data_IF_645662734934
#
_entry.id   IF_645662734934
#
_cell.length_a   1.000
_cell.length_b   1.000
_cell.length_c   1.000
_cell.angle_alpha   90.00
_cell.angle_beta   90.00
_cell.angle_gamma   90.00
#
_symmetry.space_group_name_H-M   'P 1'
#
loop_
_entity.id
_entity.type
_entity.pdbx_description
1 polymer ?
#
# COMPACT_ATOMS: atom_id res chain seq x y z
N UNK A 1 18.41 5.06 -11.74
CA UNK A 1 17.71 6.14 -12.05
C UNK A 1 16.50 5.47 -10.99
N UNK A 2 15.70 6.41 -10.06
CA UNK A 2 14.14 6.15 -9.71
C UNK A 2 13.35 6.79 -10.61
N UNK A 3 12.14 6.50 -10.15
CA UNK A 3 11.03 6.83 -10.80
C UNK A 3 9.95 6.93 -9.44
N UNK A 4 9.10 8.08 -9.66
CA UNK A 4 7.55 8.00 -8.91
C UNK A 4 6.65 7.67 -9.75
N UNK A 5 5.74 6.77 -8.97
CA UNK A 5 4.40 6.10 -9.46
C UNK A 5 3.39 6.49 -8.56
N UNK A 6 2.46 6.89 -9.27
CA UNK A 6 1.05 7.68 -8.20
C UNK A 6 0.54 5.89 -7.77
N UNK A 7 0.54 5.94 -6.59
CA UNK A 7 -0.59 5.02 -6.02
C UNK A 7 -1.93 5.76 -5.25
N UNK A 8 -3.17 5.38 -6.00
CA UNK A 8 -4.23 6.18 -5.46
C UNK A 8 -4.94 4.37 -4.67
N UNK A 9 -4.77 4.57 -3.39
CA UNK A 9 -5.58 3.90 -2.66
C UNK A 9 -7.42 3.75 -2.09
N UNK A 10 -7.99 2.91 -2.27
CA UNK A 10 -9.25 3.32 -2.07
C UNK A 10 -9.59 2.38 -1.54
N UNK A 11 -10.57 2.13 -0.14
CA UNK A 11 -11.56 1.19 0.34
C UNK A 11 -12.85 0.76 -0.06
N UNK A 12 -13.25 -0.52 -0.22
CA UNK A 12 -14.47 -1.33 -0.43
C UNK A 12 -15.47 -0.61 0.08
N UNK A 13 -15.54 -0.08 1.33
CA UNK A 13 -16.39 0.17 2.12
C UNK A 13 -15.45 0.62 3.44
N UNK A 14 -16.09 1.40 4.50
CA UNK A 14 -16.09 1.63 6.22
C UNK A 14 -15.65 0.49 6.83
N UNK A 15 -16.16 -1.02 6.28
CA UNK A 15 -15.52 -2.25 7.64
C UNK A 15 -13.97 -2.45 7.13
N UNK A 16 -13.41 -1.98 5.47
CA UNK A 16 -12.18 -2.13 5.23
C UNK A 16 -11.39 -0.82 5.83
N UNK A 17 -12.31 0.04 5.50
CA UNK A 17 -11.17 1.45 5.88
C UNK A 17 -11.05 1.31 7.41
N UNK A 18 -12.16 0.59 8.49
CA UNK A 18 -11.63 0.30 9.84
C UNK A 18 -10.70 -0.60 10.03
N UNK A 19 -10.54 -1.60 9.29
CA UNK A 19 -9.65 -3.26 8.97
C UNK A 19 -8.26 -2.75 9.01
N UNK A 20 -8.00 -1.79 7.89
CA UNK A 20 -6.74 -1.41 7.34
C UNK A 20 -6.34 -0.37 7.70
N UNK A 21 -7.22 0.61 8.25
CA UNK A 21 -6.63 2.01 8.64
C UNK A 21 -6.29 2.83 7.72
N UNK A 22 -5.54 3.92 8.36
CA UNK A 22 -4.60 5.20 7.69
C UNK A 22 -3.20 5.08 8.18
N UNK A 23 -2.59 5.82 7.53
CA UNK A 23 -0.55 6.18 8.06
C UNK A 23 0.20 5.01 8.51
N UNK A 24 0.87 4.89 9.46
CA UNK A 24 1.23 3.47 9.68
C UNK A 24 0.73 2.22 9.48
N UNK A 25 -0.83 2.47 9.82
CA UNK A 25 -1.60 1.08 9.89
C UNK A 25 -1.56 0.55 8.77
N UNK A 26 -1.94 1.17 7.51
CA UNK A 26 -2.17 0.96 6.23
C UNK A 26 -0.65 0.79 5.36
N UNK A 27 0.50 1.41 5.73
CA UNK A 27 1.54 1.29 4.80
C UNK A 27 2.66 0.55 5.46
N UNK A 28 2.81 0.58 7.18
CA UNK A 28 3.63 -0.34 7.40
C UNK A 28 3.39 -1.44 8.04
N UNK A 29 4.57 -2.78 7.84
CA UNK A 29 4.34 -3.95 8.63
C UNK A 29 4.03 -3.75 10.23
N UNK A 30 3.22 -3.84 10.39
CA UNK A 30 2.85 -3.66 11.39
C UNK A 30 2.93 -5.05 12.49
N UNK A 31 3.49 -5.24 13.46
CA UNK A 31 4.22 -6.05 14.42
C UNK A 31 3.65 -6.45 15.47
N UNK A 32 2.49 -6.89 15.57
CA UNK A 32 1.49 -6.78 17.10
C UNK A 32 2.64 -7.67 17.81
N UNK A 33 2.30 -6.93 19.08
CA UNK A 33 3.64 -7.16 20.03
C UNK A 33 3.06 -8.21 21.26
N UNK A 34 1.82 -9.30 21.19
CA UNK A 34 1.29 -10.27 21.51
C UNK A 34 1.59 -11.32 20.75
N UNK A 35 2.18 -11.49 20.08
CA UNK A 35 2.52 -12.31 18.62
C UNK A 35 3.91 -13.50 19.54
N UNK A 36 3.67 -14.51 19.97
CA UNK A 36 4.55 -15.16 20.64
C UNK A 36 5.32 -15.77 18.97
N UNK A 37 6.92 -16.20 19.28
CA UNK A 37 7.58 -15.74 18.56
C UNK A 37 7.27 -17.19 17.45
N UNK A 38 6.56 -17.91 17.11
CA UNK A 38 6.78 -18.73 16.33
C UNK A 38 5.50 -19.78 15.53
N UNK A 39 4.51 -18.37 15.38
CA UNK A 39 3.05 -18.34 14.34
C UNK A 39 3.26 -17.39 13.70
N UNK A 40 2.72 -17.24 12.34
CA UNK A 40 3.01 -16.13 11.25
C UNK A 40 1.93 -14.93 11.79
N UNK A 41 2.77 -14.22 12.12
CA UNK A 41 1.95 -12.98 12.71
C UNK A 41 2.65 -11.48 12.10
N UNK A 42 3.19 -11.75 11.20
CA UNK A 42 3.00 -10.30 10.24
C UNK A 42 1.95 -10.12 9.55
N UNK A 43 1.21 -9.17 9.78
CA UNK A 43 0.10 -8.61 9.01
C UNK A 43 0.41 -8.31 7.71
N UNK A 44 0.27 -9.32 6.92
CA UNK A 44 0.26 -9.40 5.61
C UNK A 44 -0.38 -8.33 4.45
N UNK A 45 -0.56 -7.16 5.22
CA UNK A 45 -1.91 -7.00 4.67
C UNK A 45 -1.86 -5.47 4.25
N UNK A 46 -0.25 -5.03 5.49
CA UNK A 46 0.20 -3.43 4.75
C UNK A 46 0.53 -3.38 3.23
N UNK A 47 0.86 -2.19 2.90
CA UNK A 47 1.32 -2.06 1.37
C UNK A 47 2.65 -2.45 1.38
N UNK A 48 3.50 -2.13 2.30
CA UNK A 48 4.82 -2.49 2.65
C UNK A 48 4.81 -4.25 1.94
N UNK A 49 4.23 -4.90 2.75
CA UNK A 49 4.06 -6.46 2.57
C UNK A 49 3.53 -6.69 1.28
N UNK A 50 2.47 -6.44 0.93
CA UNK A 50 1.80 -6.59 -0.41
C UNK A 50 2.51 -6.44 -1.36
N UNK A 51 3.58 -5.32 -0.97
CA UNK A 51 4.62 -5.05 -2.68
C UNK A 51 5.79 -5.23 -2.49
N UNK A 52 6.22 -6.38 -1.23
CA UNK A 52 7.57 -6.15 -0.87
C UNK A 52 8.65 -6.95 -1.83
N UNK A 53 8.36 -7.22 -2.54
CA UNK A 53 9.10 -8.44 -3.83
C UNK A 53 9.08 -7.47 -4.93
N UNK A 54 8.81 -6.35 -4.86
CA UNK A 54 7.94 -5.03 -5.87
C UNK A 54 9.27 -3.94 -5.97
N UNK A 55 10.34 -3.76 -4.64
CA UNK A 55 11.35 -2.78 -3.84
C UNK A 55 11.31 -1.72 -4.81
N UNK A 56 9.70 -1.70 -3.95
CA UNK A 56 8.60 -0.18 -4.09
C UNK A 56 9.25 0.52 -2.74
N UNK A 57 9.27 2.14 -2.30
CA UNK A 57 9.18 2.42 -1.27
C UNK A 57 8.14 3.13 -1.02
N UNK A 58 7.14 3.41 -0.12
CA UNK A 58 5.89 4.14 0.28
C UNK A 58 6.65 4.89 1.29
N UNK A 59 5.78 6.58 0.73
CA UNK A 59 5.81 7.61 1.48
C UNK A 59 5.77 7.56 3.05
N UNK A 60 6.13 8.42 3.44
CA UNK A 60 5.72 8.38 5.19
C UNK A 60 4.62 9.15 5.37
N UNK A 61 3.93 10.07 4.52
CA UNK A 61 3.31 10.61 4.23
C UNK A 61 2.29 11.06 2.71
N UNK A 62 1.14 11.40 3.14
CA UNK A 62 0.22 11.42 1.88
C UNK A 62 -0.44 12.50 1.76
N UNK A 63 -1.11 12.55 0.68
CA UNK A 63 -2.61 13.44 1.13
C UNK A 63 -3.25 12.22 0.86
N UNK A 64 -4.90 13.06 1.26
CA UNK A 64 -6.06 12.00 1.48
C UNK A 64 -7.25 13.13 1.21
N UNK A 65 -8.38 12.71 0.53
CA UNK A 65 -9.40 13.14 0.42
C UNK A 65 -10.35 13.68 1.39
N UNK A 66 -11.21 14.72 1.32
CA UNK A 66 -11.97 14.63 2.89
C UNK A 66 -13.81 13.76 2.60
N UNK A 67 -12.93 12.77 2.67
CA UNK A 67 -14.45 11.94 2.65
C UNK A 67 -14.30 10.46 3.18
N UNK A 68 -15.25 9.33 3.26
CA UNK A 68 -15.06 8.75 4.35
C UNK A 68 -15.82 7.35 3.58
N UNK A 69 -15.22 6.30 3.63
CA UNK A 69 -13.32 6.08 3.46
C UNK A 69 -12.67 7.14 2.67
N UNK A 70 -11.61 7.89 3.10
CA UNK A 70 -10.52 8.67 2.23
C UNK A 70 -10.17 7.68 0.88
N UNK A 71 -9.51 8.74 -0.30
CA UNK A 71 -8.97 8.08 -0.96
C UNK A 71 -7.61 8.56 -1.02
N UNK A 72 -6.40 7.68 -0.64
CA UNK A 72 -5.13 8.31 -0.42
C UNK A 72 -3.86 8.34 -1.82
N UNK A 73 -3.52 9.70 -1.82
CA UNK A 73 -3.17 9.99 -3.01
C UNK A 73 -0.97 9.18 -2.57
N UNK A 74 -0.33 8.20 -3.20
CA UNK A 74 0.79 8.01 -2.76
C UNK A 74 1.59 8.11 -3.33
N UNK A 75 2.93 8.99 -3.38
CA UNK A 75 4.02 9.28 -4.43
C UNK A 75 4.99 8.48 -4.12
N UNK A 76 5.12 6.82 -4.77
CA UNK A 76 5.76 5.25 -4.35
C UNK A 76 7.01 5.62 -4.76
N UNK A 77 7.99 5.52 -4.64
CA UNK A 77 9.55 5.52 -5.47
C UNK A 77 9.84 4.09 -6.37
N UNK A 78 10.16 3.92 -7.01
CA UNK A 78 10.68 2.45 -7.92
C UNK A 78 11.78 2.88 -8.55
N UNK A 79 12.47 1.72 -8.81
CA UNK A 79 13.92 1.97 -9.99
C UNK A 79 12.65 2.04 -11.06
N UNK A 80 14.12 2.89 -12.07
CA UNK A 80 12.88 2.78 -13.22
C UNK A 80 12.81 2.17 -14.27
N UNK A 81 13.54 0.59 -14.45
CA UNK A 81 12.97 -0.36 -14.64
C UNK A 81 11.64 -0.88 -14.30
N UNK A 82 11.69 -0.93 -13.15
CA UNK A 82 10.20 -1.72 -12.57
C UNK A 82 9.24 -1.19 -13.16
N UNK A 83 8.27 -1.91 -14.08
CA UNK A 83 7.15 -1.89 -14.71
C UNK A 83 5.66 -1.87 -14.06
N UNK A 84 5.53 -0.64 -13.94
CA UNK A 84 3.85 -0.60 -13.65
C UNK A 84 2.78 -1.76 -13.79
N UNK A 85 2.87 -2.16 -14.95
CA UNK A 85 1.99 -3.43 -15.16
C UNK A 85 1.90 -4.03 -14.29
N UNK A 86 3.47 -4.69 -13.81
CA UNK A 86 3.74 -5.73 -13.39
C UNK A 86 3.77 -5.37 -11.49
N UNK A 87 3.75 -3.60 -11.26
CA UNK A 87 2.74 -3.56 -10.01
C UNK A 87 0.87 -3.96 -9.81
N UNK A 88 0.93 -3.96 -11.07
CA UNK A 88 -0.63 -3.95 -11.11
C UNK A 88 -1.19 -5.34 -10.87
N UNK A 89 -0.41 -6.24 -11.17
CA UNK A 89 -0.56 -7.69 -10.89
C UNK A 89 -0.35 -7.86 -9.91
N UNK A 90 0.19 -7.37 -8.71
CA UNK A 90 -0.12 -7.54 -7.56
C UNK A 90 -1.20 -8.05 -7.12
N UNK A 91 -1.63 -9.00 -5.88
CA UNK A 91 -3.12 -9.44 -5.43
C UNK A 91 -2.87 -8.81 -4.21
N UNK A 92 -3.94 -7.69 -4.40
CA UNK A 92 -3.95 -6.75 -3.25
C UNK A 92 -5.49 -7.42 -2.44
N UNK A 93 -5.23 -7.82 -1.32
CA UNK A 93 -6.16 -8.12 -0.67
C UNK A 93 -7.70 -7.38 -0.44
N UNK A 94 -8.41 -8.50 -0.29
CA UNK A 94 -9.99 -7.48 -0.59
C UNK A 94 -10.57 -6.78 0.48
N UNK A 95 -11.20 -5.66 -0.20
CA UNK A 95 -11.51 -4.65 0.94
C UNK A 95 -10.63 -3.53 0.56
N UNK A 96 -9.27 -3.37 -0.37
CA UNK A 96 -8.71 -2.68 -0.86
C UNK A 96 -8.43 -2.50 -2.46
N UNK A 97 -8.50 -1.29 -2.74
CA UNK A 97 -8.46 -0.98 -4.10
C UNK A 97 -6.93 -0.42 -4.14
N UNK A 98 -5.70 -0.78 -5.39
CA UNK A 98 -4.39 0.24 -5.36
C UNK A 98 -4.43 0.47 -6.81
N UNK A 99 -5.05 1.81 -7.88
CA UNK A 99 -4.69 2.04 -8.92
C UNK A 99 -3.33 2.81 -8.91
N UNK A 100 -2.33 2.42 -10.05
CA UNK A 100 -1.35 2.64 -9.92
C UNK A 100 -1.35 3.30 -11.47
N UNK A 101 -0.65 4.74 -11.20
CA UNK A 101 -0.43 5.69 -12.42
C UNK A 101 1.14 5.51 -12.72
N UNK A 102 1.49 5.60 -13.96
CA UNK A 102 2.95 6.16 -14.37
C UNK A 102 2.93 7.47 -15.41
N UNK A 103 3.53 8.18 -15.16
CA UNK A 103 2.77 9.54 -15.80
C UNK A 103 4.40 9.75 -16.41
N UNK A 104 5.42 8.43 -16.44
CA UNK A 104 6.96 8.97 -17.08
C UNK A 104 6.46 7.69 -18.43
N UNK A 105 5.37 6.87 -18.79
CA UNK A 105 5.15 6.06 -19.55
C UNK A 105 4.70 6.50 -21.01
#
# INVERSE_FOLDING_TARGET
MVKNLTFDIRYDNELAHEYYGDGEKLTKKYIYPSCISNMSCTDKTSLENIYHDKHVQFPKEYDSTQTYPPIHFMSVTAEDDTSADDLRKVQVPHGLNVEILDFDE
#
